data_IF_352433921007
#
_entry.id   IF_352433921007
#
_cell.length_a   1.000
_cell.length_b   1.000
_cell.length_c   1.000
_cell.angle_alpha   90.00
_cell.angle_beta   90.00
_cell.angle_gamma   90.00
#
_symmetry.space_group_name_H-M   'P 1'
#
loop_
_entity.id
_entity.type
_entity.pdbx_description
1 polymer ?
#
# COMPACT_ATOMS: atom_id res chain seq x y z
N UNK A 1 -41.78 -13.09 4.46
CA UNK A 1 -40.50 -13.01 5.91
C UNK A 1 -39.71 -12.50 5.60
N UNK A 2 -38.23 -11.83 6.45
CA UNK A 2 -37.24 -11.18 6.44
C UNK A 2 -36.50 -12.68 6.92
N UNK A 3 -35.62 -13.08 5.72
CA UNK A 3 -34.82 -14.10 6.27
C UNK A 3 -34.10 -14.43 6.96
N UNK A 4 -33.89 -15.38 8.39
CA UNK A 4 -33.51 -15.37 9.00
C UNK A 4 -31.67 -15.44 8.55
N UNK A 5 -30.66 -14.63 8.59
CA UNK A 5 -29.63 -14.56 8.21
C UNK A 5 -28.41 -15.59 9.08
N UNK A 6 -28.48 -17.46 8.22
CA UNK A 6 -28.13 -18.22 9.85
C UNK A 6 -26.32 -18.15 9.15
N UNK A 7 -25.65 -18.43 10.49
CA UNK A 7 -24.43 -18.91 9.79
C UNK A 7 -24.03 -19.96 9.58
N UNK A 8 -23.49 -20.19 8.76
CA UNK A 8 -22.49 -21.36 8.12
C UNK A 8 -21.64 -22.37 9.26
N UNK A 9 -21.70 -23.30 9.55
CA UNK A 9 -20.96 -24.14 10.80
C UNK A 9 -20.16 -25.22 10.06
N UNK A 10 -18.71 -25.42 10.57
CA UNK A 10 -17.93 -24.32 11.45
C UNK A 10 -18.21 -23.23 11.15
N UNK A 11 -18.18 -22.32 12.23
CA UNK A 11 -18.15 -21.09 12.25
C UNK A 11 -17.09 -19.96 11.59
N UNK A 12 -16.17 -19.78 10.65
CA UNK A 12 -15.16 -18.96 9.62
C UNK A 12 -15.54 -17.20 9.99
N UNK A 13 -14.14 -16.73 10.86
CA UNK A 13 -13.93 -15.63 11.25
C UNK A 13 -13.93 -14.88 9.81
N UNK A 14 -13.27 -15.24 8.97
CA UNK A 14 -12.60 -14.90 7.24
C UNK A 14 -14.08 -14.88 6.53
N UNK A 15 -14.63 -15.47 7.00
CA UNK A 15 -16.14 -15.53 5.88
C UNK A 15 -16.61 -14.10 5.17
N UNK A 16 -16.67 -13.46 4.49
CA UNK A 16 -17.12 -12.54 3.33
C UNK A 16 -15.62 -11.57 3.22
N UNK A 17 -14.31 -12.15 3.22
CA UNK A 17 -12.97 -11.81 3.14
C UNK A 17 -12.54 -12.44 1.58
N UNK A 18 -13.66 -13.07 0.47
CA UNK A 18 -13.41 -14.57 0.04
C UNK A 18 -12.45 -13.90 -1.25
N UNK A 19 -12.26 -11.99 -1.50
CA UNK A 19 -11.53 -11.85 -2.53
C UNK A 19 -9.93 -11.52 -1.94
N UNK A 20 -9.78 -11.02 -0.68
CA UNK A 20 -8.83 -10.66 -0.35
C UNK A 20 -8.11 -12.13 0.23
N UNK A 21 -8.82 -13.41 0.57
CA UNK A 21 -8.18 -14.91 0.89
C UNK A 21 -7.52 -15.36 -0.49
N UNK A 22 -7.98 -14.89 -1.67
CA UNK A 22 -7.18 -15.05 -3.12
C UNK A 22 -6.26 -14.40 -3.10
N UNK A 23 -5.75 -13.53 -1.90
CA UNK A 23 -4.10 -12.78 -2.43
C UNK A 23 -3.24 -13.08 -1.70
N UNK A 24 -2.53 -13.36 -2.32
CA UNK A 24 -1.00 -14.50 -1.48
C UNK A 24 0.07 -13.39 -0.67
N UNK A 25 0.52 -13.96 0.19
CA UNK A 25 0.92 -12.66 1.27
C UNK A 25 2.00 -12.25 0.91
N UNK A 26 3.03 -12.53 -0.60
CA UNK A 26 4.21 -12.06 -0.62
C UNK A 26 3.58 -10.56 -1.15
N UNK A 27 1.93 -10.53 -1.95
CA UNK A 27 1.66 -9.41 -2.45
C UNK A 27 1.64 -8.24 -1.37
N UNK A 28 1.01 -8.73 -0.42
CA UNK A 28 1.02 -7.15 1.44
C UNK A 28 2.33 -6.99 1.38
N UNK A 29 2.98 -8.10 1.28
CA UNK A 29 4.38 -7.93 2.14
C UNK A 29 5.56 -7.37 1.52
N UNK A 30 6.05 -7.16 -0.08
CA UNK A 30 6.78 -7.44 -1.10
C UNK A 30 6.13 -5.95 -1.95
N UNK A 31 6.42 -5.01 -1.24
CA UNK A 31 5.65 -3.46 -2.17
C UNK A 31 6.87 -2.68 -2.70
N UNK A 32 8.31 -3.00 -2.78
CA UNK A 32 9.59 -2.58 -3.07
C UNK A 32 9.55 -2.32 -4.78
N UNK A 33 8.33 -3.57 -5.25
CA UNK A 33 8.40 -3.39 -6.92
C UNK A 33 7.63 -1.95 -7.13
N UNK A 34 6.53 -1.02 -6.23
CA UNK A 34 6.16 -0.11 -6.78
C UNK A 34 6.90 1.34 -5.98
N UNK A 35 8.42 1.13 -5.62
CA UNK A 35 9.01 1.90 -5.85
C UNK A 35 9.87 2.24 -6.33
N UNK A 36 9.50 1.73 -8.22
CA UNK A 36 10.06 1.94 -9.55
C UNK A 36 10.29 3.00 -9.87
N UNK A 37 9.51 3.36 -9.84
CA UNK A 37 9.18 5.08 -10.49
C UNK A 37 9.46 6.51 -9.06
N UNK A 38 9.87 5.41 -8.29
CA UNK A 38 10.62 6.66 -7.19
C UNK A 38 12.12 6.87 -7.50
N UNK A 39 12.73 7.93 -6.91
CA UNK A 39 14.18 8.02 -7.32
C UNK A 39 14.86 6.81 -6.53
N UNK A 40 15.85 6.62 -6.48
CA UNK A 40 16.36 5.28 -6.38
C UNK A 40 17.73 5.48 -4.93
N UNK A 41 18.10 6.81 -4.73
CA UNK A 41 18.11 7.09 -3.70
C UNK A 41 17.71 8.48 -3.02
N UNK A 42 18.38 8.77 -2.05
CA UNK A 42 17.88 10.14 -1.09
C UNK A 42 17.01 10.44 -0.43
N UNK A 43 16.53 10.87 0.19
CA UNK A 43 15.36 11.38 1.35
C UNK A 43 14.03 11.04 0.66
N UNK A 44 13.60 10.99 -0.64
CA UNK A 44 12.55 10.61 -0.71
C UNK A 44 12.18 8.95 -1.00
N UNK A 45 13.63 8.22 -1.48
CA UNK A 45 13.78 7.00 -1.34
C UNK A 45 13.54 6.48 0.10
N UNK A 46 14.48 7.09 1.19
CA UNK A 46 14.48 6.40 2.58
C UNK A 46 12.87 6.96 2.76
N UNK A 47 12.11 7.98 2.87
CA UNK A 47 10.65 8.19 3.15
C UNK A 47 10.02 6.98 2.58
N UNK A 48 10.01 6.58 1.39
CA UNK A 48 9.32 5.66 0.81
C UNK A 48 9.48 4.01 1.25
N UNK A 49 10.39 4.05 1.53
CA UNK A 49 10.76 2.36 2.57
C UNK A 49 10.42 2.73 3.69
N UNK A 50 9.94 3.75 4.28
CA UNK A 50 9.31 3.66 5.47
C UNK A 50 7.79 3.60 5.26
N UNK A 51 7.51 4.03 3.97
CA UNK A 51 6.07 3.95 4.23
C UNK A 51 5.53 2.51 3.89
N UNK A 52 6.29 2.02 2.42
CA UNK A 52 5.92 0.56 2.27
C UNK A 52 6.30 -0.54 3.81
N UNK A 53 7.48 -0.26 4.56
CA UNK A 53 7.59 -0.89 5.68
C UNK A 53 6.54 -1.02 6.50
N UNK A 54 5.42 0.54 6.65
CA UNK A 54 4.89 0.55 7.51
C UNK A 54 3.50 -0.13 6.65
N UNK A 55 3.27 0.00 5.11
CA UNK A 55 1.85 -0.76 4.68
C UNK A 55 2.20 -2.19 4.81
N UNK A 56 3.12 -3.05 4.58
CA UNK A 56 3.75 -4.28 4.71
C UNK A 56 3.28 -4.82 5.85
N UNK A 57 3.43 -4.05 6.95
CA UNK A 57 2.47 -4.66 8.33
C UNK A 57 1.23 -4.28 8.37
N UNK A 58 0.28 -3.71 7.73
CA UNK A 58 -0.62 -3.54 7.96
C UNK A 58 -1.92 -4.71 7.57
N UNK A 59 -2.46 -5.21 8.08
CA UNK A 59 -3.41 -6.39 8.29
C UNK A 59 -4.95 -6.17 7.19
N UNK A 60 -5.00 -4.40 7.72
CA UNK A 60 -6.66 -4.10 7.52
C UNK A 60 -7.22 -3.06 6.24
N UNK A 61 -5.52 -3.06 5.31
CA UNK A 61 -5.57 -2.54 4.11
C UNK A 61 -5.23 -3.80 2.84
N UNK A 62 -6.29 -3.57 2.37
CA UNK A 62 -5.89 -4.53 0.53
C UNK A 62 -4.67 -4.41 0.10
N UNK A 63 -4.09 -5.00 -0.61
CA UNK A 63 -3.18 -4.82 -1.84
C UNK A 63 -3.43 -3.63 -2.49
N UNK A 64 -4.51 -3.37 -3.14
CA UNK A 64 -4.80 -2.23 -3.74
C UNK A 64 -5.11 -1.10 -3.13
N UNK A 65 -5.70 -1.03 -1.48
CA UNK A 65 -5.65 0.00 -0.79
C UNK A 65 -4.02 0.71 -1.00
N UNK A 66 -3.16 -0.32 -0.59
CA UNK A 66 -1.95 -0.03 -0.13
C UNK A 66 -1.04 -0.02 -1.09
N UNK A 67 -1.45 0.18 -2.94
CA UNK A 67 -0.84 0.05 -3.95
C UNK A 67 -1.57 2.01 -4.31
N UNK A 68 -2.49 2.21 -4.34
CA UNK A 68 -3.01 3.60 -3.99
C UNK A 68 -2.53 4.66 -3.14
N UNK A 69 -2.44 3.82 -1.79
CA UNK A 69 -1.47 5.25 -1.53
C UNK A 69 0.11 5.28 -1.57
N UNK A 70 0.36 4.21 -2.18
CA UNK A 70 1.98 4.64 -2.64
C UNK A 70 1.59 5.41 -4.18
N UNK A 71 0.90 5.38 -4.81
CA UNK A 71 0.49 6.08 -6.29
C UNK A 71 0.45 7.70 -5.83
N UNK A 72 -0.58 7.79 -4.91
CA UNK A 72 -0.68 9.34 -3.95
C UNK A 72 0.78 9.93 -3.84
N UNK A 73 1.60 9.45 -3.53
CA UNK A 73 2.98 9.41 -3.02
C UNK A 73 3.50 10.17 -4.04
N UNK A 74 3.49 9.34 -5.13
CA UNK A 74 4.40 9.75 -6.29
C UNK A 74 3.51 10.76 -7.22
N UNK A 75 2.25 10.85 -6.90
CA UNK A 75 1.36 12.23 -7.62
C UNK A 75 2.00 13.37 -6.86
N UNK A 76 1.66 13.54 -5.57
CA UNK A 76 2.05 14.09 -4.44
C UNK A 76 3.89 15.08 -4.60
N UNK A 77 4.63 14.36 -4.64
CA UNK A 77 6.05 14.75 -4.91
C UNK A 77 6.17 15.32 -6.54
N UNK A 78 5.93 14.85 -7.71
CA UNK A 78 5.56 15.09 -8.90
C UNK A 78 4.93 16.84 -8.66
N UNK A 79 3.75 16.50 -8.29
CA UNK A 79 3.14 17.88 -7.93
C UNK A 79 4.07 19.10 -7.20
N UNK A 80 5.04 18.79 -6.74
CA UNK A 80 6.38 19.44 -5.87
C UNK A 80 7.58 19.59 -6.22
N UNK A 81 7.50 19.37 -7.71
CA UNK A 81 8.89 19.20 -8.25
C UNK A 81 9.81 20.27 -8.36
N UNK A 82 9.17 21.89 -8.25
CA UNK A 82 10.12 22.97 -7.93
C UNK A 82 10.05 23.30 -6.61
N UNK A 83 9.24 23.09 -5.84
CA UNK A 83 10.16 22.99 -4.26
C UNK A 83 11.19 21.90 -3.77
N UNK A 84 10.56 20.64 -4.58
CA UNK A 84 12.06 19.58 -4.31
C UNK A 84 12.97 19.75 -4.83
N UNK A 85 13.24 20.69 -6.15
CA UNK A 85 14.55 21.10 -6.84
C UNK A 85 15.14 21.85 -5.45
N UNK A 86 14.42 23.20 -5.46
CA UNK A 86 14.89 24.40 -4.46
C UNK A 86 15.39 23.63 -3.04
N UNK A 87 15.02 23.23 -2.65
CA UNK A 87 15.46 22.36 -1.44
C UNK A 87 16.52 21.11 -1.42
N UNK A 88 16.94 21.14 -2.71
CA UNK A 88 17.97 20.33 -3.54
C UNK A 88 18.21 19.03 -2.72
N UNK A 89 16.61 18.61 -3.11
CA UNK A 89 16.44 17.35 -2.07
C UNK A 89 15.90 15.92 -3.38
N UNK A 90 16.13 16.46 -4.85
CA UNK A 90 16.11 16.19 -5.89
C UNK A 90 17.26 15.22 -6.30
N UNK A 91 18.64 15.86 -5.97
CA UNK A 91 19.94 15.75 -5.96
C UNK A 91 20.67 14.53 -5.45
N UNK A 92 20.18 12.90 -5.85
CA UNK A 92 20.61 12.07 -5.73
C UNK A 92 19.79 10.79 -5.83
#
# INVERSE_FOLDING_TARGET
>A
GPKKETLDLPVDNEAGLDEEQKVEFHEHVFLEKYLEDFPKHGPIRHFMELVICGLSKNPYLTVQQKKDHIDWFHEYFNKKEDLLRECEVYLN
#
